data_IF_756393339468
#
_entry.id   IF_756393339468
#
_cell.length_a   1.000
_cell.length_b   1.000
_cell.length_c   1.000
_cell.angle_alpha   90.00
_cell.angle_beta   90.00
_cell.angle_gamma   90.00
#
_symmetry.space_group_name_H-M   'P 1'
#
loop_
_entity.id
_entity.type
_entity.pdbx_description
1 polymer ?
#
# COMPACT_ATOMS: atom_id res chain seq x y z
N UNK A 1 -8.52 7.48 3.29
CA UNK A 1 -8.23 7.55 4.63
C UNK A 1 -8.92 7.95 5.80
N UNK A 2 -10.11 8.39 5.27
CA UNK A 2 -11.72 8.81 5.72
C UNK A 2 -12.01 7.53 6.88
N UNK A 3 -11.96 6.30 6.72
CA UNK A 3 -12.26 5.33 7.55
C UNK A 3 -11.57 5.13 8.99
N UNK A 4 -10.71 5.19 8.88
CA UNK A 4 -9.83 4.93 9.92
C UNK A 4 -9.53 5.73 10.65
N UNK A 5 -9.69 6.93 11.10
CA UNK A 5 -9.48 8.14 11.88
C UNK A 5 -11.43 8.25 12.55
N UNK A 6 -12.02 7.93 11.80
CA UNK A 6 -13.23 7.89 12.63
C UNK A 6 -13.51 6.98 13.79
N UNK A 7 -12.88 5.80 13.77
CA UNK A 7 -12.96 4.52 14.07
C UNK A 7 -12.24 4.26 15.68
N UNK A 8 -11.17 5.41 15.74
CA UNK A 8 -9.84 5.28 17.21
C UNK A 8 -10.93 5.88 18.46
N UNK A 9 -12.33 6.63 18.13
CA UNK A 9 -13.12 6.83 19.67
C UNK A 9 -14.06 5.75 20.29
N UNK A 10 -13.87 4.56 19.70
CA UNK A 10 -15.04 3.80 20.14
C UNK A 10 -14.38 2.49 20.63
N UNK A 11 -13.88 2.35 21.58
CA UNK A 11 -13.40 1.27 22.63
C UNK A 11 -14.73 0.39 23.00
N UNK A 12 -15.74 0.95 23.21
CA UNK A 12 -16.99 0.38 23.79
C UNK A 12 -17.96 -0.35 22.97
N UNK A 13 -17.78 -0.32 21.56
CA UNK A 13 -18.30 -0.86 20.75
C UNK A 13 -18.29 -1.81 19.28
N UNK A 14 -16.80 -2.73 19.72
CA UNK A 14 -16.72 -3.59 18.74
C UNK A 14 -17.87 -4.41 18.25
N UNK A 15 -18.69 -5.15 18.70
CA UNK A 15 -19.82 -5.62 18.36
C UNK A 15 -20.86 -4.73 17.54
N UNK A 16 -21.05 -3.33 17.66
CA UNK A 16 -21.30 -2.76 16.89
C UNK A 16 -21.01 -2.26 15.62
N UNK A 17 -20.16 -1.93 15.91
CA UNK A 17 -18.94 -1.65 14.77
C UNK A 17 -19.12 -2.71 13.58
N UNK A 18 -18.71 -3.97 13.92
CA UNK A 18 -18.87 -4.83 13.23
C UNK A 18 -20.51 -4.80 12.42
N UNK A 19 -21.65 -5.10 13.18
CA UNK A 19 -22.63 -4.65 12.69
C UNK A 19 -23.01 -3.69 11.73
N UNK A 20 -22.42 -2.38 11.95
CA UNK A 20 -22.30 -1.15 11.13
C UNK A 20 -21.63 -1.41 9.80
N UNK A 21 -20.53 -1.66 10.02
CA UNK A 21 -19.94 -2.10 8.68
C UNK A 21 -20.14 -2.76 7.87
N UNK A 22 -21.42 -3.90 8.48
CA UNK A 22 -21.99 -5.32 7.22
C UNK A 22 -23.07 -4.67 6.83
N UNK A 23 -23.09 -3.86 7.53
CA UNK A 23 -25.09 -3.09 6.67
C UNK A 23 -24.21 -2.34 5.32
N UNK A 24 -22.77 -1.47 5.88
CA UNK A 24 -22.48 -1.38 3.88
C UNK A 24 -21.73 -1.75 3.26
N UNK A 25 -21.70 -3.31 3.07
CA UNK A 25 -21.09 -4.22 2.25
C UNK A 25 -22.19 -4.36 1.03
N UNK A 26 -21.57 -4.16 -0.33
CA UNK A 26 -21.75 -3.45 -1.41
C UNK A 26 -21.29 -5.14 -2.03
N UNK A 27 -22.01 -5.35 -2.98
CA UNK A 27 -22.32 -7.00 -4.09
C UNK A 27 -21.93 -8.31 -3.42
N UNK A 28 -20.93 -8.96 -3.78
CA UNK A 28 -21.08 -10.52 -3.14
C UNK A 28 -20.56 -10.40 -1.70
N UNK A 29 -19.95 -9.25 -1.12
CA UNK A 29 -19.98 -9.49 0.43
C UNK A 29 -21.51 -9.30 1.53
N UNK A 30 -22.46 -9.22 0.73
CA UNK A 30 -23.36 -9.15 1.79
C UNK A 30 -23.85 -10.61 1.92
N UNK A 31 -23.44 -11.59 0.29
CA UNK A 31 -23.96 -13.10 0.30
C UNK A 31 -23.04 -13.73 1.64
N UNK A 32 -21.37 -13.38 0.92
CA UNK A 32 -20.58 -14.31 2.08
C UNK A 32 -20.90 -13.56 3.67
N UNK A 33 -21.10 -12.77 3.64
CA UNK A 33 -21.40 -12.28 5.25
C UNK A 33 -22.62 -13.33 5.86
N UNK A 34 -23.76 -13.36 5.19
CA UNK A 34 -25.00 -14.33 5.60
C UNK A 34 -24.69 -15.82 5.51
N UNK A 35 -23.83 -16.34 4.55
CA UNK A 35 -23.05 -17.69 5.13
C UNK A 35 -22.31 -17.47 5.85
N UNK A 36 -21.56 -16.85 6.28
CA UNK A 36 -20.46 -17.21 7.23
C UNK A 36 -21.31 -17.19 8.16
N UNK A 37 -21.91 -16.12 8.89
CA UNK A 37 -23.00 -15.93 10.15
C UNK A 37 -23.79 -17.18 9.98
N UNK A 38 -23.88 -17.83 9.30
CA UNK A 38 -24.94 -18.86 9.16
C UNK A 38 -23.74 -20.09 9.96
N UNK A 39 -22.81 -20.59 9.46
CA UNK A 39 -21.80 -21.33 9.82
C UNK A 39 -20.92 -21.17 11.28
N UNK A 40 -20.92 -20.35 11.60
CA UNK A 40 -20.93 -19.45 13.53
C UNK A 40 -22.37 -20.07 14.05
N UNK A 41 -23.61 -19.81 13.55
CA UNK A 41 -25.09 -20.82 14.42
C UNK A 41 -24.82 -22.08 14.33
N UNK A 42 -24.33 -22.47 13.19
CA UNK A 42 -24.03 -23.81 13.21
C UNK A 42 -22.97 -24.33 14.17
N UNK A 43 -22.33 -23.37 14.89
CA UNK A 43 -21.37 -23.91 15.54
C UNK A 43 -19.69 -24.38 14.85
N UNK A 44 -19.73 -24.16 13.57
CA UNK A 44 -19.03 -24.96 12.43
C UNK A 44 -17.44 -23.31 12.53
N UNK A 45 -17.54 -22.49 13.05
CA UNK A 45 -16.82 -21.37 12.94
C UNK A 45 -16.75 -20.81 14.24
N UNK A 46 -15.81 -20.06 14.84
CA UNK A 46 -15.61 -18.97 15.89
C UNK A 46 -16.48 -17.75 15.36
N UNK A 47 -16.65 -17.25 16.91
CA UNK A 47 -17.38 -16.08 16.72
C UNK A 47 -16.37 -15.10 16.44
N UNK A 48 -17.07 -13.60 15.35
CA UNK A 48 -16.29 -12.80 15.09
C UNK A 48 -17.04 -11.29 15.93
N UNK A 49 -16.17 -11.19 17.08
CA UNK A 49 -16.76 -10.19 18.12
C UNK A 49 -15.83 -9.03 18.19
N UNK A 50 -14.88 -8.94 17.74
CA UNK A 50 -13.94 -7.67 17.08
C UNK A 50 -13.72 -7.76 16.04
N UNK A 51 -13.69 -6.08 15.92
CA UNK A 51 -13.14 -5.58 14.60
C UNK A 51 -11.62 -6.09 13.84
N UNK A 52 -10.74 -6.30 14.75
CA UNK A 52 -9.70 -6.99 14.08
C UNK A 52 -10.43 -8.19 13.59
N UNK A 53 -11.15 -9.29 14.23
CA UNK A 53 -11.47 -10.53 13.80
C UNK A 53 -12.37 -10.24 12.58
N UNK A 54 -13.26 -9.36 12.43
CA UNK A 54 -13.63 -9.06 10.96
C UNK A 54 -12.98 -8.41 9.95
N UNK A 55 -12.03 -7.66 10.58
CA UNK A 55 -10.72 -7.24 9.50
C UNK A 55 -9.89 -8.51 8.45
N UNK A 56 -9.67 -8.82 9.88
CA UNK A 56 -8.59 -10.50 9.29
C UNK A 56 -9.19 -11.19 8.16
N UNK A 57 -10.69 -11.36 8.39
CA UNK A 57 -11.46 -12.18 7.74
C UNK A 57 -11.73 -12.13 6.02
N UNK A 58 -12.05 -10.54 6.48
CA UNK A 58 -12.27 -9.73 5.35
C UNK A 58 -10.83 -9.67 4.24
N UNK A 59 -9.47 -9.88 4.49
CA UNK A 59 -7.99 -9.54 4.28
C UNK A 59 -7.68 -10.83 4.06
N UNK A 60 -8.38 -11.70 4.48
CA UNK A 60 -7.84 -13.24 4.19
C UNK A 60 -9.07 -13.63 3.28
N UNK A 61 -10.15 -13.23 2.33
CA UNK A 61 -11.33 -13.11 1.60
C UNK A 61 -10.59 -12.10 0.04
N UNK A 62 -10.76 -11.50 0.56
CA UNK A 62 -10.74 -9.81 -0.77
C UNK A 62 -9.33 -9.78 -0.88
N UNK A 63 -8.43 -9.86 -0.21
CA UNK A 63 -7.01 -9.27 -0.58
C UNK A 63 -6.21 -10.84 -1.21
N UNK A 64 -5.85 -10.76 -2.19
CA UNK A 64 -4.96 -11.74 -3.17
C UNK A 64 -3.80 -12.05 -2.27
N UNK A 65 -3.15 -13.50 -1.89
CA UNK A 65 -2.54 -13.68 -1.25
C UNK A 65 -1.24 -13.41 -2.21
N UNK A 66 -1.10 -12.90 -3.26
CA UNK A 66 -0.07 -11.97 -4.51
C UNK A 66 -0.02 -10.64 -3.79
N UNK A 67 -1.13 -9.91 -3.19
CA UNK A 67 -1.12 -8.39 -3.19
C UNK A 67 -0.20 -7.54 -2.43
N UNK A 68 1.12 -8.21 -1.21
CA UNK A 68 2.22 -7.72 -1.02
C UNK A 68 3.53 -7.66 -1.99
N UNK A 69 3.46 -9.04 -3.05
CA UNK A 69 3.93 -9.14 -4.23
C UNK A 69 3.61 -8.25 -5.20
N UNK A 70 2.20 -8.34 -5.41
CA UNK A 70 1.94 -6.99 -6.21
C UNK A 70 2.11 -5.53 -5.95
N UNK A 71 2.06 -5.14 -4.84
CA UNK A 71 2.59 -3.75 -4.78
C UNK A 71 4.30 -3.82 -4.20
N UNK A 72 4.99 -4.92 -4.18
CA UNK A 72 6.49 -4.25 -4.37
C UNK A 72 6.82 -4.53 -6.08
N UNK A 73 6.02 -5.05 -6.17
CA UNK A 73 6.82 -5.10 -8.08
C UNK A 73 5.93 -3.61 -8.76
N UNK A 74 4.92 -3.11 -7.88
CA UNK A 74 4.27 -1.92 -8.72
C UNK A 74 5.59 -0.83 -7.93
N UNK A 75 5.83 -1.02 -6.95
CA UNK A 75 7.12 -0.47 -6.75
C UNK A 75 8.24 0.29 -7.23
N UNK A 76 8.71 -1.38 -7.54
CA UNK A 76 9.66 -1.34 -8.49
C UNK A 76 9.82 -0.70 -9.95
N UNK A 77 8.93 -1.40 -10.59
CA UNK A 77 7.77 -0.97 -11.41
C UNK A 77 7.84 0.77 -11.77
N UNK A 78 7.50 1.52 -10.49
CA UNK A 78 8.03 2.99 -10.78
C UNK A 78 8.97 3.15 -10.86
N UNK A 79 10.35 2.92 -9.47
CA UNK A 79 11.46 3.34 -10.12
C UNK A 79 11.98 3.05 -11.41
N UNK A 80 11.94 2.21 -12.04
CA UNK A 80 12.21 1.47 -13.37
C UNK A 80 11.68 2.48 -14.49
N UNK A 81 10.63 2.72 -14.61
CA UNK A 81 9.57 3.66 -15.46
C UNK A 81 9.94 4.79 -15.34
N UNK A 82 10.46 5.52 -14.12
CA UNK A 82 10.72 7.27 -13.96
C UNK A 82 12.01 7.61 -14.78
N UNK A 83 12.95 6.12 -14.04
CA UNK A 83 14.40 6.47 -14.63
C UNK A 83 14.55 6.41 -16.43
N UNK A 84 13.53 5.27 -16.83
CA UNK A 84 13.73 5.42 -18.31
C UNK A 84 12.98 7.01 -18.73
N UNK A 85 11.82 7.50 -18.14
CA UNK A 85 11.42 8.55 -18.59
C UNK A 85 11.61 9.95 -18.59
N UNK A 86 13.20 9.36 -17.38
CA UNK A 86 13.33 10.70 -17.10
C UNK A 86 14.87 10.65 -18.51
N UNK A 87 15.81 9.51 -18.22
CA UNK A 87 16.80 9.68 -19.93
C UNK A 87 16.20 9.79 -21.39
N UNK A 88 14.81 9.74 -20.95
CA UNK A 88 13.90 10.08 -22.84
C UNK A 88 13.45 11.41 -22.94
N UNK A 89 13.16 12.63 -21.66
CA UNK A 89 13.10 13.74 -21.04
C UNK A 89 14.82 14.46 -21.73
N UNK A 90 15.92 13.83 -20.63
CA UNK A 90 17.19 14.70 -21.18
C UNK A 90 17.76 14.32 -22.39
N UNK A 91 17.19 13.40 -22.76
CA UNK A 91 17.51 13.62 -24.59
C UNK A 91 17.31 14.24 -25.77
N UNK A 92 15.89 14.33 -24.96
CA UNK A 92 14.68 15.37 -25.91
C UNK A 92 15.16 16.93 -25.99
N UNK A 93 14.97 17.55 -24.08
CA UNK A 93 15.43 18.86 -24.12
C UNK A 93 17.13 18.88 -24.09
N UNK A 94 17.83 19.64 -24.14
CA UNK A 94 18.97 20.01 -24.81
C UNK A 94 19.06 20.69 -23.33
N UNK A 95 18.01 21.14 -22.50
CA UNK A 95 18.16 21.38 -20.84
C UNK A 95 19.06 21.28 -20.23
N UNK A 96 20.44 21.94 -20.24
CA UNK A 96 21.21 21.48 -18.76
C UNK A 96 20.84 21.79 -17.44
N UNK A 97 19.39 21.10 -17.37
CA UNK A 97 19.31 21.39 -15.66
C UNK A 97 20.77 20.61 -15.30
N UNK A 98 21.08 21.38 -14.01
CA UNK A 98 22.27 20.70 -13.31
C UNK A 98 21.51 19.31 -12.60
N UNK A 99 22.52 18.48 -12.61
CA UNK A 99 22.40 17.40 -12.30
C UNK A 99 21.67 16.92 -10.59
N UNK A 100 22.24 17.59 -9.95
CA UNK A 100 21.64 17.85 -8.59
C UNK A 100 19.94 18.25 -8.40
N UNK A 101 19.15 19.11 -9.74
CA UNK A 101 18.08 19.45 -9.84
C UNK A 101 17.18 18.28 -10.39
N UNK A 102 17.18 17.62 -10.97
CA UNK A 102 17.03 16.01 -11.77
C UNK A 102 17.50 14.95 -10.68
N UNK A 103 18.36 14.97 -9.89
CA UNK A 103 18.57 14.03 -8.84
C UNK A 103 17.46 14.00 -7.84
N UNK A 104 17.23 15.76 -7.28
CA UNK A 104 16.59 16.39 -6.23
C UNK A 104 14.75 16.04 -6.85
N UNK A 105 14.49 15.84 -7.75
CA UNK A 105 12.80 15.39 -8.40
C UNK A 105 12.93 13.82 -8.22
N UNK A 106 14.00 12.92 -8.58
CA UNK A 106 13.70 12.02 -8.78
C UNK A 106 13.72 11.45 -7.32
N UNK A 107 14.24 12.00 -6.25
CA UNK A 107 14.35 11.70 -4.82
C UNK A 107 12.76 11.99 -4.53
N UNK A 108 11.99 12.76 -5.05
CA UNK A 108 10.89 13.45 -4.41
C UNK A 108 9.88 12.53 -4.91
N UNK A 109 10.07 12.13 -5.88
CA UNK A 109 8.85 10.98 -6.20
C UNK A 109 8.90 9.43 -5.81
N UNK A 110 10.23 9.16 -5.34
CA UNK A 110 10.36 8.01 -4.47
C UNK A 110 10.04 8.11 -3.47
N UNK A 111 9.32 6.22 -2.93
CA UNK A 111 8.41 6.62 -1.33
C UNK A 111 9.48 7.07 -0.59
N UNK A 112 8.48 8.26 0.64
CA UNK A 112 9.45 8.01 1.89
C UNK A 112 10.15 7.55 2.68
N UNK A 113 10.00 6.21 2.68
CA UNK A 113 10.58 5.05 3.26
C UNK A 113 11.98 4.69 2.67
N UNK A 114 12.07 4.65 1.46
CA UNK A 114 13.04 4.71 0.45
C UNK A 114 13.46 6.01 0.49
N UNK A 115 13.51 6.70 0.31
CA UNK A 115 13.88 8.51 0.34
C UNK A 115 14.65 8.71 2.02
N UNK A 116 14.07 8.28 2.51
CA UNK A 116 14.76 8.49 3.96
C UNK A 116 15.87 7.49 4.49
N UNK A 117 15.81 6.24 3.66
CA UNK A 117 17.54 5.46 3.72
C UNK A 117 17.93 5.47 2.65
N UNK A 118 17.81 6.14 1.09
CA UNK A 118 18.93 6.26 0.37
C UNK A 118 19.54 7.58 0.69
N UNK A 119 18.98 8.98 1.29
CA UNK A 119 19.56 10.13 1.79
C UNK A 119 20.38 9.30 2.80
N UNK A 120 20.62 8.62 3.46
CA UNK A 120 21.85 8.04 4.72
C UNK A 120 23.09 7.47 3.52
N UNK A 121 22.71 7.25 2.03
CA UNK A 121 24.15 6.95 0.95
C UNK A 121 24.67 7.96 0.79
N UNK A 122 25.60 8.08 0.48
CA UNK A 122 26.32 9.01 -0.26
C UNK A 122 26.08 8.49 -1.98
N UNK A 123 25.70 9.58 -2.62
CA UNK A 123 25.42 9.47 -4.11
C UNK A 123 26.03 10.90 -4.88
N UNK A 124 26.79 10.61 -6.16
CA UNK A 124 27.21 11.76 -6.50
C UNK A 124 26.05 12.25 -8.11
N UNK A 125 26.16 10.90 -8.39
CA UNK A 125 25.46 10.99 -9.57
C UNK A 125 24.17 10.11 -9.45
N UNK A 126 23.41 10.40 -10.42
CA UNK A 126 22.17 9.82 -10.66
C UNK A 126 21.73 7.94 -11.06
N UNK A 127 22.75 7.55 -11.73
CA UNK A 127 23.26 6.28 -11.50
C UNK A 127 23.61 5.68 -10.21
N UNK A 128 24.13 6.38 -9.14
CA UNK A 128 24.18 5.85 -8.05
C UNK A 128 23.29 6.38 -7.16
N UNK A 129 22.41 6.81 -7.37
CA UNK A 129 21.30 7.60 -6.55
C UNK A 129 19.51 6.26 -6.74
N UNK A 130 19.88 5.94 -8.21
CA UNK A 130 19.37 4.79 -9.10
C UNK A 130 19.36 3.33 -8.24
N UNK A 131 20.88 3.08 -8.48
CA UNK A 131 21.58 2.03 -7.56
C UNK A 131 21.23 1.81 -6.23
N UNK A 132 21.38 3.05 -5.14
CA UNK A 132 21.20 2.73 -3.52
C UNK A 132 19.56 2.52 -3.64
N UNK A 133 18.90 3.69 -4.73
CA UNK A 133 16.69 3.53 -4.52
C UNK A 133 16.85 1.21 -4.46
N UNK A 134 17.20 1.51 -5.87
CA UNK A 134 17.08 -0.28 -5.98
C UNK A 134 17.26 -1.04 -5.39
N UNK A 135 18.34 -1.02 -4.88
CA UNK A 135 18.85 -1.57 -3.63
C UNK A 135 18.15 -1.62 -2.12
N UNK A 136 17.93 -0.35 -1.86
CA UNK A 136 17.07 -0.34 -0.58
C UNK A 136 15.76 -0.80 -0.94
N UNK A 137 15.10 -1.13 -2.01
CA UNK A 137 13.98 -1.36 -2.83
C UNK A 137 13.82 -3.08 -2.85
N UNK A 138 15.47 -3.63 -3.00
CA UNK A 138 15.20 -5.36 -3.21
C UNK A 138 15.32 -5.14 -1.42
#
# INVERSE_FOLDING_TARGET
>A
MKVDQLLTCFVYLNYKKVRMVTYEFIGYAPVWWNQFFGEIKEGRRRHVDTWVDLMGKLRSRYVPTSYARDLYNRQKCIVEKYHKDMEVALTRTNVVESNKAIMAHFLHVLNSDIQDIVQLYHYATMDDLVHWATKVEA
#
